data_IF_312714161809
#
_entry.id   IF_312714161809
#
_cell.length_a   1.000
_cell.length_b   1.000
_cell.length_c   1.000
_cell.angle_alpha   90.00
_cell.angle_beta   90.00
_cell.angle_gamma   90.00
#
_symmetry.space_group_name_H-M   'P 1'
#
loop_
_entity.id
_entity.type
_entity.pdbx_description
1 polymer ?
#
# COMPACT_ATOMS: atom_id res chain seq x y z
N UNK A 1 -34.95 -4.97 -4.34
CA UNK A 1 -33.25 -4.34 -4.03
C UNK A 1 -33.32 -2.88 -3.90
N UNK A 2 -32.63 -2.36 -3.14
CA UNK A 2 -32.82 -0.76 -2.99
C UNK A 2 -31.42 -0.21 -3.99
N UNK A 3 -31.42 0.12 -4.51
CA UNK A 3 -30.50 1.55 -5.49
C UNK A 3 -29.37 2.18 -4.93
N UNK A 4 -30.44 2.34 -3.69
CA UNK A 4 -29.50 3.55 -3.19
C UNK A 4 -28.07 2.67 -2.19
N UNK A 5 -28.89 1.48 -1.89
CA UNK A 5 -27.72 0.84 -1.09
C UNK A 5 -26.50 0.03 -1.98
N UNK A 6 -26.62 -0.11 -3.41
CA UNK A 6 -26.07 -0.50 -4.20
C UNK A 6 -25.13 0.68 -4.54
N UNK A 7 -25.30 1.65 -4.78
CA UNK A 7 -24.41 3.10 -4.43
C UNK A 7 -23.74 3.25 -3.59
N UNK A 8 -24.69 3.42 -2.22
CA UNK A 8 -23.53 3.41 -1.26
C UNK A 8 -22.40 2.55 -1.51
N UNK A 9 -22.50 1.33 -1.73
CA UNK A 9 -21.66 0.26 -1.64
C UNK A 9 -20.26 0.30 -2.75
N UNK A 10 -20.82 1.16 -3.65
CA UNK A 10 -19.71 1.30 -4.62
C UNK A 10 -19.13 2.46 -4.13
N UNK A 11 -19.62 3.75 -3.72
CA UNK A 11 -18.97 4.48 -3.07
C UNK A 11 -18.18 4.20 -1.95
N UNK A 12 -18.56 3.39 -0.92
CA UNK A 12 -17.46 2.82 -0.27
C UNK A 12 -16.80 2.05 -0.67
N UNK A 13 -16.62 1.23 -1.51
CA UNK A 13 -15.32 0.74 -2.74
C UNK A 13 -14.33 1.62 -3.19
N UNK A 14 -14.93 2.56 -3.73
CA UNK A 14 -13.79 3.81 -4.13
C UNK A 14 -13.52 4.48 -2.99
N UNK A 15 -14.00 5.06 -2.14
CA UNK A 15 -13.37 5.54 -0.90
C UNK A 15 -12.97 4.70 0.00
N UNK A 16 -12.27 2.94 0.33
CA UNK A 16 -11.68 2.19 0.75
C UNK A 16 -9.76 3.38 0.41
N UNK A 17 -9.36 3.92 1.15
CA UNK A 17 -7.78 4.56 0.49
C UNK A 17 -7.35 2.93 0.56
N UNK A 18 -6.46 2.48 -0.90
CA UNK A 18 -5.48 1.74 -1.28
C UNK A 18 -4.60 1.69 0.20
N UNK A 19 -5.43 0.56 0.84
CA UNK A 19 -4.63 -0.21 1.46
C UNK A 19 -3.58 -1.11 1.33
N UNK A 20 -2.89 -0.28 2.08
CA UNK A 20 -0.89 -1.44 1.25
C UNK A 20 -0.07 -0.47 0.17
N UNK A 21 -0.51 0.54 -0.40
CA UNK A 21 0.72 1.41 -0.60
C UNK A 21 1.20 1.94 -0.01
N UNK A 22 2.59 1.45 1.18
CA UNK A 22 2.87 1.74 2.42
C UNK A 22 3.50 3.34 2.35
N UNK A 23 3.75 4.07 3.40
CA UNK A 23 4.00 5.34 3.82
C UNK A 23 4.70 5.56 2.82
N UNK A 24 3.82 6.81 2.18
CA UNK A 24 4.77 7.96 1.16
C UNK A 24 5.60 8.38 1.53
N UNK A 25 6.82 8.04 0.24
CA UNK A 25 8.55 8.23 0.47
C UNK A 25 9.47 9.00 -0.67
N UNK A 26 9.96 10.30 -0.16
CA UNK A 26 11.03 10.49 -1.05
C UNK A 26 12.59 10.08 -0.65
N UNK A 27 12.83 9.33 0.51
CA UNK A 27 13.85 9.40 0.88
C UNK A 27 13.73 8.11 2.31
N UNK A 28 14.47 7.30 2.05
CA UNK A 28 14.54 6.24 3.34
C UNK A 28 14.28 6.91 4.96
N UNK A 29 15.04 8.00 5.12
CA UNK A 29 14.80 8.32 6.18
C UNK A 29 13.66 8.43 6.94
N UNK A 30 12.09 9.18 6.06
CA UNK A 30 10.72 8.82 5.84
C UNK A 30 10.28 7.69 6.59
N UNK A 31 11.03 6.59 6.49
CA UNK A 31 10.39 5.39 6.63
C UNK A 31 10.94 4.88 8.13
N UNK A 32 10.03 3.98 8.01
CA UNK A 32 10.51 2.89 9.61
C UNK A 32 11.69 2.54 9.63
N UNK A 33 12.42 2.01 10.73
CA UNK A 33 13.41 1.36 11.01
C UNK A 33 13.61 -0.25 9.79
N UNK A 34 13.96 -0.64 9.34
CA UNK A 34 14.43 -1.82 8.44
C UNK A 34 13.27 -1.51 7.50
N UNK A 35 13.21 -0.30 6.79
CA UNK A 35 12.23 -0.20 5.18
C UNK A 35 13.17 0.95 4.76
N UNK A 36 12.59 0.36 3.38
CA UNK A 36 13.89 1.33 2.25
C UNK A 36 12.59 1.80 1.60
N UNK A 37 12.59 3.08 0.91
CA UNK A 37 12.09 3.82 0.14
C UNK A 37 12.05 3.20 -1.26
N UNK A 38 11.15 2.88 -2.03
CA UNK A 38 11.10 2.49 -3.04
C UNK A 38 9.99 2.78 -4.10
N UNK A 39 9.71 3.59 -5.17
CA UNK A 39 8.51 4.02 -6.31
C UNK A 39 7.62 4.75 -5.39
N UNK A 40 8.27 5.65 -4.61
CA UNK A 40 7.65 6.69 -3.71
C UNK A 40 6.87 6.29 -2.54
N UNK A 41 7.12 4.90 -2.43
CA UNK A 41 6.95 4.00 -0.91
C UNK A 41 7.57 3.41 -0.07
N UNK A 42 7.21 3.65 1.52
CA UNK A 42 8.13 3.02 1.96
C UNK A 42 7.64 1.09 1.88
N UNK A 43 8.83 0.37 1.46
CA UNK A 43 8.43 -1.50 2.07
C UNK A 43 9.48 -1.83 3.17
N UNK A 44 9.13 -2.69 3.76
CA UNK A 44 10.42 -3.35 5.06
C UNK A 44 10.93 -4.26 4.00
N UNK A 45 11.82 -4.65 4.50
CA UNK A 45 13.46 -5.08 4.12
C UNK A 45 12.67 -6.83 3.36
N UNK A 46 11.72 -7.57 4.27
CA UNK A 46 11.03 -8.63 3.63
C UNK A 46 9.89 -8.15 2.58
N UNK A 47 9.52 -7.48 2.12
CA UNK A 47 8.24 -7.42 1.61
C UNK A 47 9.25 -6.89 -0.32
N UNK A 48 10.20 -6.11 0.33
CA UNK A 48 11.46 -5.91 -1.09
C UNK A 48 11.94 -7.89 -1.65
N UNK A 49 12.39 -8.47 -0.54
CA UNK A 49 12.93 -9.31 -0.60
C UNK A 49 11.55 -10.63 -1.78
N UNK A 50 10.47 -10.50 -0.87
CA UNK A 50 9.21 -11.20 -1.70
C UNK A 50 9.18 -10.77 -3.33
N UNK A 51 9.13 -9.15 -3.32
CA UNK A 51 9.15 -8.35 -4.65
C UNK A 51 10.18 -8.78 -5.68
N UNK A 52 11.26 -8.72 -4.86
CA UNK A 52 12.28 -9.31 -5.97
C UNK A 52 12.82 -11.06 -5.93
N UNK A 53 12.29 -11.73 -5.26
CA UNK A 53 11.60 -13.28 -6.07
C UNK A 53 13.25 -13.53 -5.12
N UNK A 54 13.72 -12.78 -4.22
CA UNK A 54 15.38 -13.15 -3.38
C UNK A 54 15.84 -14.39 -2.83
N UNK A 55 14.19 -15.54 -2.51
CA UNK A 55 13.87 -16.46 -2.13
C UNK A 55 14.69 -17.50 -3.14
N UNK A 56 15.85 -17.67 -3.45
CA UNK A 56 16.33 -19.00 -3.90
C UNK A 56 16.79 -20.11 -2.81
#
# INVERSE_FOLDING_TARGET
MNILGLLLLVLLALATPIVEAGKRCTSSKQCDYESACYEGHCYTVDEMFEKFDMKK
#
